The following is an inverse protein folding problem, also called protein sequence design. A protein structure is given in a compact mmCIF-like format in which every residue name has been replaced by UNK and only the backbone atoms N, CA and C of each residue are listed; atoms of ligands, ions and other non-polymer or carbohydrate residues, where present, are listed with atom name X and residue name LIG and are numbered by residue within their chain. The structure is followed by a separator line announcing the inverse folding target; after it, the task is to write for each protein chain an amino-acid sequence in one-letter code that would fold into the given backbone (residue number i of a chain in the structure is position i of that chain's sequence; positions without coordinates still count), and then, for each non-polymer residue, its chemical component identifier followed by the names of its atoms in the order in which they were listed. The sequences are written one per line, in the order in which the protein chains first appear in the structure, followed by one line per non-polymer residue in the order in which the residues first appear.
data_IF_267226064622
#
_entry.id   IF_267226064622
#
_cell.length_a   1.000
_cell.length_b   1.000
_cell.length_c   1.000
_cell.angle_alpha   90.00
_cell.angle_beta   90.00
_cell.angle_gamma   90.00
#
_symmetry.space_group_name_H-M   'P 1'
#
loop_
_entity.id
_entity.type
_entity.pdbx_description
1 polymer ?
#
# COMPACT_ATOMS: atom_id res chain seq x y z
N UNK A 1 16.44 7.45 0.03
CA UNK A 1 15.41 8.38 0.14
C UNK A 1 16.19 10.14 0.59
N UNK A 2 16.00 11.07 0.39
CA UNK A 2 16.30 12.56 0.65
C UNK A 2 15.40 13.10 1.37
N UNK A 3 16.48 13.66 1.93
CA UNK A 3 15.96 14.60 3.61
C UNK A 3 14.20 15.30 3.35
N UNK A 4 13.95 15.66 2.18
CA UNK A 4 12.83 16.31 1.50
C UNK A 4 11.85 15.41 1.42
N UNK A 5 12.22 14.39 0.98
CA UNK A 5 10.96 13.38 0.67
C UNK A 5 10.96 12.74 1.27
N UNK A 6 11.87 12.27 2.84
CA UNK A 6 11.24 11.98 3.74
C UNK A 6 10.38 12.29 4.88
N UNK A 7 10.11 14.01 4.70
CA UNK A 7 9.59 14.78 4.85
C UNK A 7 7.84 14.91 4.74
N UNK A 8 8.18 14.61 3.68
CA UNK A 8 6.78 15.02 2.77
C UNK A 8 6.16 13.90 3.35
N UNK A 9 6.83 12.40 2.97
CA UNK A 9 6.27 11.67 3.20
C UNK A 9 5.53 11.36 5.09
N UNK A 10 5.99 11.49 5.75
CA UNK A 10 6.10 11.85 6.99
C UNK A 10 4.46 12.67 7.53
N UNK A 11 4.53 13.78 6.27
CA UNK A 11 3.57 15.23 6.72
C UNK A 11 2.50 14.42 6.18
N UNK A 12 2.45 13.71 4.87
CA UNK A 12 1.68 13.60 4.25
C UNK A 12 0.58 11.97 5.24
N UNK A 13 1.74 11.23 5.29
CA UNK A 13 0.89 10.29 6.68
C UNK A 13 0.22 10.85 7.56
N UNK A 14 1.09 11.54 8.40
CA UNK A 14 0.37 12.25 9.46
C UNK A 14 -1.05 13.21 9.30
N UNK A 15 -1.04 13.86 8.31
CA UNK A 15 -2.16 14.24 7.62
C UNK A 15 -3.73 13.88 6.82
N UNK A 16 -3.26 12.59 6.63
CA UNK A 16 -3.53 11.50 6.05
C UNK A 16 -4.86 11.00 7.24
N UNK A 17 -3.85 10.77 8.49
CA UNK A 17 -4.47 10.21 9.88
C UNK A 17 -5.24 10.93 10.10
N UNK A 18 -4.73 11.72 10.81
CA UNK A 18 -5.87 12.93 11.46
C UNK A 18 -6.78 13.43 10.10
N UNK A 19 -6.98 13.15 9.21
CA UNK A 19 -8.45 13.68 8.31
C UNK A 19 -8.88 12.38 8.09
N UNK A 20 -8.81 11.21 8.00
CA UNK A 20 -9.47 10.10 7.16
C UNK A 20 -9.24 9.03 8.51
N UNK A 21 -8.66 9.23 9.41
CA UNK A 21 -7.90 8.03 9.86
C UNK A 21 -6.96 7.10 9.54
N UNK A 22 -6.65 6.09 10.35
CA UNK A 22 -5.28 5.27 10.26
C UNK A 22 -6.12 3.77 8.94
N UNK A 23 -6.76 3.59 8.87
CA UNK A 23 -7.50 2.37 8.26
C UNK A 23 -7.67 2.91 6.49
N UNK A 24 -8.26 3.93 6.44
CA UNK A 24 -8.58 4.70 5.24
C UNK A 24 -7.23 4.95 4.20
N UNK A 25 -6.44 6.02 5.42
CA UNK A 25 -4.81 5.89 5.21
C UNK A 25 -3.96 5.07 4.41
N UNK A 26 -4.34 3.70 5.09
CA UNK A 26 -3.40 2.66 4.69
C UNK A 26 -3.55 2.04 3.38
N UNK A 27 -4.63 2.44 3.13
CA UNK A 27 -4.87 1.73 1.51
C UNK A 27 -4.19 2.54 0.61
N UNK A 28 -3.63 3.55 0.74
CA UNK A 28 -2.70 4.68 -0.04
C UNK A 28 -1.25 3.93 -0.25
N UNK A 29 -1.09 3.01 1.01
CA UNK A 29 0.15 2.57 1.23
C UNK A 29 0.47 1.77 0.02
N UNK A 30 -0.55 0.85 -0.52
CA UNK A 30 -0.95 -0.25 -1.76
C UNK A 30 0.07 0.10 -3.29
N UNK A 31 0.07 1.61 -3.33
CA UNK A 31 0.80 2.66 -4.50
C UNK A 31 1.91 2.83 -4.47
N UNK A 32 2.73 2.16 -2.95
CA UNK A 32 4.29 2.21 -2.72
C UNK A 32 4.75 2.07 -3.47
N UNK A 33 4.64 0.28 -4.04
CA UNK A 33 5.17 -0.37 -4.76
C UNK A 33 4.69 -0.06 -6.16
N UNK A 34 3.78 0.08 -6.50
CA UNK A 34 3.47 0.84 -8.18
C UNK A 34 4.15 2.01 -8.68
N UNK A 35 4.33 2.63 -7.70
CA UNK A 35 5.21 3.95 -7.93
C UNK A 35 6.69 3.46 -7.88
N UNK A 36 7.04 2.54 -7.10
CA UNK A 36 8.37 2.06 -7.32
C UNK A 36 8.46 1.08 -8.62
N UNK A 37 7.70 0.79 -9.00
CA UNK A 37 7.91 -0.01 -10.37
C UNK A 37 8.01 1.40 -12.03
N UNK A 38 6.88 2.33 -11.13
CA UNK A 38 6.72 3.22 -12.07
C UNK A 38 8.07 4.56 -12.37
N UNK A 39 8.49 4.67 -11.42
CA UNK A 39 10.13 5.18 -11.40
C UNK A 39 11.09 4.00 -12.19
N UNK A 40 10.69 2.96 -11.93
CA UNK A 40 12.38 2.35 -12.36
C UNK A 40 12.16 1.85 -13.64
N UNK A 41 10.32 2.05 -14.24
CA UNK A 41 10.22 2.23 -16.11
C UNK A 41 10.69 3.18 -16.40
N UNK A 42 10.57 4.89 -15.92
CA UNK A 42 10.68 5.65 -16.41
C UNK A 42 12.48 6.43 -16.22
N UNK A 43 13.15 5.02 -15.44
CA UNK A 43 14.63 5.38 -15.29
C UNK A 43 15.12 4.07 -16.58
N UNK A 44 14.29 4.10 -17.31
CA UNK A 44 14.59 2.90 -18.33
C UNK A 44 14.89 1.11 -18.01
N UNK A 45 14.86 1.12 -17.11
CA UNK A 45 14.46 -0.16 -16.94
C UNK A 45 13.63 -1.34 -16.88
N UNK A 46 13.91 -2.31 -17.35
CA UNK A 46 12.52 -3.18 -17.70
C UNK A 46 12.67 -3.82 -16.13
N UNK A 47 11.04 -3.72 -15.88
CA UNK A 47 10.88 -4.45 -14.50
C UNK A 47 10.97 -5.90 -14.72
N UNK A 48 11.75 -6.89 -13.65
CA UNK A 48 12.38 -8.17 -13.95
C UNK A 48 10.69 -9.02 -13.16
N UNK A 49 10.27 -10.23 -13.64
CA UNK A 49 9.62 -10.64 -13.48
C UNK A 49 9.35 -11.50 -11.41
N UNK A 50 10.61 -11.15 -10.96
CA UNK A 50 10.53 -11.49 -9.94
C UNK A 50 9.89 -10.13 -9.00
N UNK A 51 10.36 -8.73 -9.86
CA UNK A 51 9.54 -7.97 -8.84
C UNK A 51 8.26 -7.56 -9.33
N UNK A 52 7.55 -7.90 -10.64
CA UNK A 52 6.09 -8.12 -11.03
C UNK A 52 5.84 -8.76 -9.77
N UNK A 53 6.31 -10.41 -9.44
CA UNK A 53 5.43 -11.02 -8.21
C UNK A 53 5.66 -10.36 -6.71
N UNK A 54 6.70 -10.09 -6.66
CA UNK A 54 6.99 -9.28 -5.29
C UNK A 54 5.89 -7.96 -4.64
N UNK A 55 5.76 -7.41 -5.69
CA UNK A 55 4.25 -6.32 -5.51
C UNK A 55 3.27 -6.77 -5.59
N UNK A 56 3.12 -8.19 -6.14
CA UNK A 56 1.69 -8.72 -5.94
C UNK A 56 1.67 -9.09 -4.65
N UNK A 57 2.75 -10.11 -3.76
CA UNK A 57 2.64 -10.85 -2.45
C UNK A 57 2.90 -9.10 -1.87
N UNK A 58 3.31 -7.86 -1.92
CA UNK A 58 3.03 -6.86 -1.17
C UNK A 58 1.85 -6.42 -0.66
N UNK A 59 1.18 -6.12 -2.14
CA UNK A 59 0.01 -5.48 -2.75
C UNK A 59 -1.23 -6.69 -1.52
N UNK A 60 -0.91 -8.05 -1.47
CA UNK A 60 -1.78 -9.39 -0.75
C UNK A 60 -1.67 -9.17 0.59
N UNK A 61 -0.46 -8.62 0.81
CA UNK A 61 0.07 -9.09 2.31
C UNK A 61 -0.57 -7.89 3.07
N UNK A 62 -0.49 -6.32 2.12
CA UNK A 62 -0.93 -4.92 2.75
C UNK A 62 -2.42 -5.41 3.31
N UNK A 63 -3.42 -5.89 1.93
CA UNK A 63 -4.84 -6.45 1.50
C UNK A 63 -5.41 -7.05 3.18
N UNK A 64 -4.43 -7.84 3.45
CA UNK A 64 -4.83 -8.78 4.77
C UNK A 64 -4.08 -8.08 5.64
N UNK A 65 -3.20 -7.41 6.01
CA UNK A 65 -2.89 -6.46 7.34
C UNK A 65 -3.82 -5.24 7.86
N UNK A 66 -4.40 -4.91 6.36
CA UNK A 66 -5.83 -3.65 7.05
C UNK A 66 -7.10 -4.61 7.07
N UNK A 67 -7.55 -6.15 7.10
CA UNK A 67 -8.23 -6.64 7.39
C UNK A 67 -9.74 -6.54 6.71
N UNK A 68 -9.13 -5.88 5.18
CA UNK A 68 -10.05 -6.00 4.17
C UNK A 68 -10.50 -7.33 4.10
N UNK A 69 -10.10 -8.36 3.73
CA UNK A 69 -10.18 -9.62 3.81
C UNK A 69 -10.95 -10.12 4.78
N UNK A 70 -11.13 -10.00 6.10
CA UNK A 70 -11.98 -10.43 7.12
C UNK A 70 -13.16 -9.88 7.03
N UNK A 71 -12.74 -8.54 6.71
CA UNK A 71 -14.38 -7.50 6.41
C UNK A 71 -15.13 -7.95 4.98
N UNK A 72 -14.94 -8.57 4.22
CA UNK A 72 -15.52 -9.11 3.11
C UNK A 72 -16.03 -10.13 3.08
N UNK A 73 -15.05 -11.61 4.14
CA UNK A 73 -15.69 -12.47 4.65
C UNK A 73 -17.03 -12.65 5.67
N UNK A 74 -16.82 -11.58 6.69
CA UNK A 74 -17.97 -10.87 7.68
C UNK A 74 -19.12 -10.59 6.86
N UNK A 75 -19.10 -9.63 5.59
CA UNK A 75 -20.09 -9.15 4.53
C UNK A 75 -20.93 -10.26 4.60
N UNK A 76 -20.23 -11.66 4.03
CA UNK A 76 -20.86 -12.71 3.57
C UNK A 76 -21.42 -13.97 4.01
N UNK A 77 -21.50 -13.08 5.95
CA UNK A 77 -22.33 -13.75 6.68
C UNK A 77 -21.39 -14.74 7.67
N UNK A 78 -19.91 -15.07 7.45
CA UNK A 78 -19.30 -15.76 8.63
C UNK A 78 -19.64 -14.88 9.86
N UNK A 79 -19.98 -15.59 11.15
CA UNK A 79 -19.86 -14.60 12.20
C UNK A 79 -18.20 -14.47 12.59
N UNK A 80 -18.56 -13.31 13.00
CA UNK A 80 -16.88 -13.29 13.35
C UNK A 80 -16.86 -13.18 15.04
N UNK A 81 -15.77 -14.22 15.33
CA UNK A 81 -15.56 -14.90 16.70
C UNK A 81 -15.20 -13.66 17.39
#
# INVERSE_FOLDING_TARGET
MGIAGSVFAYLFWNIGIATRGPGKTAIFSNFVPIFALGIQVTMGDIPSLAQVIGIIITIAGELLGQGVVTSWFISKGLPAK
#
